data_IF_174088320597
#
_entry.id   IF_174088320597
#
_cell.length_a   1.000
_cell.length_b   1.000
_cell.length_c   1.000
_cell.angle_alpha   90.00
_cell.angle_beta   90.00
_cell.angle_gamma   90.00
#
_symmetry.space_group_name_H-M   'P 1'
#
loop_
_entity.id
_entity.type
_entity.pdbx_description
1 polymer ?
#
# COMPACT_ATOMS: atom_id res chain seq x y z
N UNK A 1 36.83 38.99 -0.90
CA UNK A 1 36.75 38.15 0.72
C UNK A 1 35.27 38.09 1.53
N UNK A 2 34.34 36.66 1.10
CA UNK A 2 33.06 36.70 1.45
C UNK A 2 32.68 35.81 1.73
N UNK A 3 32.63 35.16 3.19
CA UNK A 3 32.74 33.70 3.73
C UNK A 3 30.82 33.93 3.39
N UNK A 4 30.46 32.42 2.41
CA UNK A 4 29.00 32.06 2.40
C UNK A 4 29.25 30.95 3.26
N UNK A 5 28.45 31.14 4.72
CA UNK A 5 27.49 30.35 5.98
C UNK A 5 26.36 29.31 4.93
N UNK A 6 27.00 28.60 4.97
CA UNK A 6 25.83 27.00 4.74
C UNK A 6 25.55 26.80 6.17
N UNK A 7 24.29 26.67 6.40
CA UNK A 7 23.48 26.91 7.54
C UNK A 7 22.52 25.21 7.31
N UNK A 8 23.22 24.49 7.77
CA UNK A 8 22.51 23.20 8.48
C UNK A 8 21.05 23.03 9.09
N UNK A 9 20.76 22.96 8.74
CA UNK A 9 19.12 22.52 9.71
C UNK A 9 18.79 20.94 10.01
N UNK A 10 19.88 20.75 11.03
CA UNK A 10 19.14 19.12 11.35
C UNK A 10 18.14 19.73 12.04
N UNK A 11 16.94 18.48 11.71
CA UNK A 11 16.02 18.38 12.49
C UNK A 11 16.17 17.33 13.62
N UNK A 12 16.41 17.77 14.75
CA UNK A 12 16.65 16.65 16.21
C UNK A 12 15.38 16.38 16.36
N UNK A 13 14.48 16.05 16.28
CA UNK A 13 13.32 16.08 16.97
C UNK A 13 13.41 15.15 18.40
N UNK A 14 13.50 15.93 19.53
CA UNK A 14 13.37 15.63 20.72
C UNK A 14 12.88 15.12 21.39
N UNK A 15 12.31 13.51 21.54
CA UNK A 15 11.78 13.16 22.21
C UNK A 15 12.32 12.86 23.39
N UNK A 16 11.92 13.68 24.79
CA UNK A 16 12.34 13.68 26.44
C UNK A 16 11.18 12.61 26.21
N UNK A 17 12.29 11.50 26.58
CA UNK A 17 11.13 10.74 27.95
C UNK A 17 12.34 10.26 29.11
N UNK A 18 11.50 10.34 29.97
CA UNK A 18 12.39 10.55 31.58
C UNK A 18 12.28 8.44 31.55
N UNK A 19 13.43 8.42 32.27
CA UNK A 19 13.35 7.02 32.61
C UNK A 19 12.24 6.58 33.96
N UNK A 20 11.82 6.05 34.23
CA UNK A 20 10.76 4.99 34.83
C UNK A 20 10.20 3.95 34.54
N UNK A 21 10.50 2.92 35.71
CA UNK A 21 9.91 1.86 35.40
C UNK A 21 10.00 0.64 34.37
N UNK A 22 11.29 -0.51 34.89
CA UNK A 22 11.04 -1.71 34.31
C UNK A 22 9.64 -2.06 33.96
N UNK A 23 8.33 -1.41 33.13
CA UNK A 23 7.22 -2.05 32.76
C UNK A 23 7.58 -3.32 31.81
N UNK A 24 7.02 -4.32 31.95
CA UNK A 24 7.26 -5.18 30.56
C UNK A 24 6.51 -4.88 29.44
N UNK A 25 6.61 -3.67 28.33
CA UNK A 25 6.52 -3.30 27.45
C UNK A 25 6.64 -4.39 26.44
N UNK A 26 5.84 -5.33 25.92
CA UNK A 26 5.88 -6.01 24.97
C UNK A 26 5.69 -4.51 23.47
N UNK A 27 6.90 -3.98 23.29
CA UNK A 27 7.20 -3.26 22.30
C UNK A 27 6.91 -3.73 21.04
N UNK A 28 5.84 -4.18 20.25
CA UNK A 28 5.50 -4.55 19.05
C UNK A 28 6.60 -4.07 18.09
N UNK A 29 7.48 -3.97 17.86
CA UNK A 29 8.59 -3.79 17.20
C UNK A 29 8.11 -4.04 15.49
N UNK A 30 7.32 -3.26 14.88
CA UNK A 30 7.25 -3.90 13.35
C UNK A 30 8.54 -3.18 12.42
N UNK A 31 9.27 -4.11 12.35
CA UNK A 31 10.30 -3.37 11.31
C UNK A 31 9.84 -4.13 9.79
N UNK A 32 10.18 -2.88 9.07
CA UNK A 32 9.45 -2.80 7.79
C UNK A 32 10.99 -2.76 6.75
N UNK A 33 10.89 -3.25 5.69
CA UNK A 33 12.00 -2.86 4.95
C UNK A 33 11.17 -2.69 3.04
N UNK A 34 11.43 -1.56 2.73
CA UNK A 34 10.97 -1.77 1.08
C UNK A 34 12.12 -1.25 0.79
N UNK A 35 12.27 -1.62 -0.85
CA UNK A 35 13.34 -1.17 -1.20
C UNK A 35 13.23 0.59 -1.50
N UNK A 36 14.21 1.33 -1.21
CA UNK A 36 13.81 3.10 -2.24
C UNK A 36 13.30 3.37 -3.49
N UNK A 37 12.02 3.55 -3.61
CA UNK A 37 11.23 4.27 -4.61
C UNK A 37 9.56 4.54 -4.55
N UNK A 38 9.23 4.43 -4.95
CA UNK A 38 8.01 4.80 -5.07
C UNK A 38 7.57 3.31 -5.56
N UNK A 39 6.44 2.68 -5.37
CA UNK A 39 5.74 1.17 -5.31
C UNK A 39 4.95 1.76 -5.75
N UNK A 40 4.46 1.92 -6.58
CA UNK A 40 2.95 1.72 -7.58
C UNK A 40 2.85 -0.26 -7.75
N UNK A 41 1.60 0.01 -7.19
CA UNK A 41 1.04 -2.20 -7.44
C UNK A 41 -0.42 -1.41 -7.88
N UNK A 42 -0.92 -2.17 -9.05
CA UNK A 42 -1.68 -2.29 -9.69
C UNK A 42 -2.55 -3.64 -8.85
N UNK A 43 -3.86 -2.74 -8.42
CA UNK A 43 -4.96 -3.95 -8.01
C UNK A 43 -6.16 -4.20 -8.91
N UNK A 44 -6.52 -5.22 -9.08
CA UNK A 44 -7.79 -5.52 -10.04
C UNK A 44 -8.87 -6.58 -9.56
N UNK A 45 -10.01 -6.45 -9.64
CA UNK A 45 -11.16 -7.12 -8.80
C UNK A 45 -10.91 -8.77 -9.01
N UNK A 46 -10.50 -9.25 -10.62
CA UNK A 46 -9.89 -10.60 -10.71
C UNK A 46 -8.97 -10.94 -9.67
N UNK A 47 -8.20 -10.07 -9.14
CA UNK A 47 -6.72 -10.61 -8.08
C UNK A 47 -5.78 -11.24 -9.44
N UNK A 48 -5.71 -10.61 -10.89
CA UNK A 48 -5.11 -11.42 -11.80
C UNK A 48 -3.71 -10.36 -11.75
N UNK A 49 -3.73 -9.16 -11.56
CA UNK A 49 -2.93 -7.98 -11.24
C UNK A 49 -1.27 -8.79 -10.71
N UNK A 50 -0.40 -7.83 -10.84
CA UNK A 50 0.81 -7.84 -10.23
C UNK A 50 0.82 -8.26 -8.98
N UNK A 51 1.67 -9.86 -8.24
CA UNK A 51 1.83 -9.59 -6.98
C UNK A 51 3.07 -8.62 -6.29
N UNK A 52 2.68 -8.01 -5.18
CA UNK A 52 3.44 -7.22 -4.88
C UNK A 52 5.24 -7.59 -5.01
N UNK A 53 5.61 -8.75 -4.66
CA UNK A 53 6.63 -9.18 -5.29
C UNK A 53 7.12 -9.04 -6.49
N UNK A 54 6.33 -8.89 -7.26
CA UNK A 54 6.65 -8.87 -9.02
C UNK A 54 6.56 -6.97 -8.85
N UNK A 55 5.99 -6.63 -8.33
CA UNK A 55 6.27 -4.76 -7.86
C UNK A 55 6.86 -4.50 -7.29
N UNK A 56 8.11 -5.36 -6.76
CA UNK A 56 9.30 -5.26 -5.90
C UNK A 56 8.94 -5.02 -4.25
N UNK A 57 8.02 -4.83 -4.36
CA UNK A 57 7.37 -4.61 -3.02
C UNK A 57 7.43 -5.91 -2.21
N UNK A 58 8.08 -5.93 -0.22
CA UNK A 58 8.05 -7.07 0.09
C UNK A 58 7.58 -6.45 1.84
N UNK A 59 6.68 -7.16 1.90
CA UNK A 59 6.11 -6.31 3.48
C UNK A 59 6.15 -7.21 4.06
N UNK A 60 7.36 -7.83 4.81
CA UNK A 60 7.91 -8.61 5.88
C UNK A 60 7.53 -7.77 7.12
N UNK A 61 6.11 -8.50 7.80
CA UNK A 61 5.97 -7.93 9.32
C UNK A 61 6.90 -8.95 10.38
N UNK A 62 7.86 -8.43 11.01
CA UNK A 62 8.56 -9.14 12.21
C UNK A 62 7.53 -8.67 13.49
N UNK A 63 7.24 -10.10 14.39
CA UNK A 63 6.39 -10.10 15.41
C UNK A 63 7.88 -10.32 16.35
N UNK A 64 7.94 -9.46 17.59
CA UNK A 64 9.05 -10.07 19.05
C UNK A 64 8.08 -10.58 20.09
N UNK A 65 6.79 -11.06 19.83
CA UNK A 65 6.02 -11.35 20.71
C UNK A 65 5.44 -13.11 20.62
N UNK A 66 5.71 -13.69 22.05
CA UNK A 66 5.72 -15.67 22.34
C UNK A 66 4.33 -15.64 21.49
N UNK A 67 3.29 -15.30 21.34
CA UNK A 67 1.96 -15.47 20.90
C UNK A 67 1.71 -15.14 19.22
N UNK A 68 1.57 -16.47 18.42
CA UNK A 68 1.84 -16.38 17.55
C UNK A 68 -0.08 -15.83 16.61
N UNK A 69 0.00 -14.74 16.02
CA UNK A 69 -0.99 -14.46 15.40
C UNK A 69 -2.26 -15.32 14.67
N UNK A 70 -2.92 -16.04 14.96
CA UNK A 70 -3.97 -16.91 14.06
C UNK A 70 -4.67 -16.77 12.96
N UNK A 71 -4.24 -15.26 12.70
CA UNK A 71 -5.18 -14.07 11.73
C UNK A 71 -5.63 -12.83 12.61
N UNK A 72 -5.67 -12.02 12.10
CA UNK A 72 -5.90 -11.42 10.88
C UNK A 72 -5.33 -9.88 10.17
N UNK A 73 -4.12 -9.62 8.80
CA UNK A 73 -4.09 -8.52 8.40
C UNK A 73 -5.41 -7.64 8.04
N UNK A 74 -5.84 -6.65 8.42
CA UNK A 74 -6.55 -5.63 7.74
C UNK A 74 -5.80 -4.52 7.23
N UNK A 75 -6.51 -4.02 5.89
CA UNK A 75 -6.26 -2.92 4.93
C UNK A 75 -7.45 -2.31 4.86
N UNK A 76 -6.54 -0.47 5.20
CA UNK A 76 -7.85 0.24 4.70
C UNK A 76 -7.05 1.17 4.07
N UNK A 77 -7.60 2.06 3.18
CA UNK A 77 -6.94 3.11 2.10
C UNK A 77 -7.75 4.42 3.01
N UNK A 78 -6.75 5.37 3.06
CA UNK A 78 -7.28 6.65 3.91
C UNK A 78 -8.55 7.82 2.74
N UNK A 79 -7.52 7.56 1.39
CA UNK A 79 -7.75 8.86 0.63
C UNK A 79 -8.83 8.20 -1.01
N UNK A 80 -8.95 6.97 -0.96
CA UNK A 80 -9.42 6.58 -2.32
C UNK A 80 -10.25 5.28 -2.19
N UNK A 81 -10.59 4.79 -1.22
CA UNK A 81 -11.86 4.19 -0.90
C UNK A 81 -11.49 2.66 -1.49
N UNK A 82 -10.57 2.53 -1.38
CA UNK A 82 -9.63 0.80 -1.68
C UNK A 82 -11.01 -0.24 -1.20
N UNK A 83 -11.36 -0.72 -1.95
CA UNK A 83 -12.72 -2.16 -1.99
C UNK A 83 -11.73 -3.14 -2.25
N UNK A 84 -11.93 -4.41 -1.04
CA UNK A 84 -11.35 -5.53 -1.53
C UNK A 84 -12.00 -6.53 -1.62
N UNK A 85 -11.76 -7.47 -2.59
CA UNK A 85 -12.57 -9.10 -3.23
C UNK A 85 -12.10 -9.56 -2.33
N UNK A 86 -13.57 -10.21 -1.15
CA UNK A 86 -13.50 -11.19 -0.23
C UNK A 86 -12.98 -10.53 1.20
N UNK A 87 -12.87 -9.53 1.50
CA UNK A 87 -12.13 -9.35 2.48
C UNK A 87 -10.70 -8.62 2.88
N UNK A 88 -10.08 -8.44 3.47
CA UNK A 88 -8.73 -7.55 3.78
C UNK A 88 -7.59 -8.64 3.19
N UNK A 89 -6.74 -8.34 2.74
CA UNK A 89 -5.45 -9.51 2.48
C UNK A 89 -5.06 -10.40 3.73
N UNK A 90 -4.37 -11.08 2.73
CA UNK A 90 -4.12 -12.56 3.95
C UNK A 90 -2.79 -12.48 3.45
N UNK A 91 -2.00 -12.75 4.79
CA UNK A 91 -0.66 -13.53 4.57
C UNK A 91 -0.80 -15.27 4.15
N UNK A 92 0.19 -15.06 3.49
CA UNK A 92 1.00 -15.83 2.44
C UNK A 92 0.66 -17.86 3.15
N UNK A 93 1.33 -17.26 4.86
CA UNK A 93 1.16 -18.64 5.58
C UNK A 93 1.34 -17.70 7.14
N UNK A 94 0.60 -18.90 7.41
CA UNK A 94 1.19 -18.90 9.27
C UNK A 94 2.47 -17.53 9.69
N UNK A 95 2.76 -16.95 10.49
CA UNK A 95 3.80 -16.26 11.26
C UNK A 95 5.21 -16.84 11.70
N UNK A 96 6.02 -17.36 11.18
CA UNK A 96 6.91 -17.98 10.98
C UNK A 96 7.66 -18.20 12.68
N UNK A 97 8.84 -19.38 12.99
CA UNK A 97 8.89 -19.20 14.50
C UNK A 97 10.00 -18.14 14.38
N UNK A 98 10.48 -17.45 13.85
CA UNK A 98 10.79 -15.82 13.47
C UNK A 98 10.33 -15.05 13.93
N UNK A 99 9.04 -14.78 13.71
CA UNK A 99 7.75 -14.12 14.16
C UNK A 99 7.94 -13.35 12.81
N UNK A 100 8.42 -14.02 11.29
CA UNK A 100 7.78 -13.44 10.43
C UNK A 100 6.60 -14.00 9.24
N UNK A 101 6.19 -12.70 8.96
CA UNK A 101 4.82 -13.18 7.58
C UNK A 101 5.02 -12.45 6.64
N UNK A 102 4.32 -13.06 5.79
CA UNK A 102 4.67 -12.61 4.32
C UNK A 102 3.76 -12.51 3.59
N UNK A 103 3.08 -11.15 2.89
CA UNK A 103 1.69 -10.97 1.96
C UNK A 103 2.59 -10.53 0.96
N UNK A 104 2.60 -11.84 -0.18
CA UNK A 104 3.09 -11.55 -1.71
C UNK A 104 1.77 -12.46 -2.73
N UNK A 105 0.51 -12.73 -2.64
CA UNK A 105 -0.43 -12.73 -3.22
C UNK A 105 -0.59 -11.53 -3.80
N UNK A 106 -1.76 -11.84 -5.06
CA UNK A 106 -1.82 -10.86 -6.09
C UNK A 106 -3.10 -10.29 -5.01
N UNK A 107 -3.80 -8.48 -5.49
CA UNK A 107 -4.50 -8.26 -4.54
C UNK A 107 -5.62 -8.10 -5.38
N UNK A 108 -6.96 -8.64 -5.06
CA UNK A 108 -8.00 -8.43 -5.50
C UNK A 108 -9.12 -7.02 -5.09
N UNK A 109 -8.92 -5.69 -5.98
CA UNK A 109 -10.00 -4.92 -5.38
C UNK A 109 -9.48 -4.26 -6.79
N UNK A 110 -10.53 -2.70 -6.20
CA UNK A 110 -11.07 -1.64 -6.61
C UNK A 110 -10.51 -0.56 -6.13
N UNK A 111 -10.69 0.39 -6.84
CA UNK A 111 -10.23 1.92 -5.94
C UNK A 111 -8.76 2.46 -6.06
N UNK A 112 -8.32 3.33 -5.27
CA UNK A 112 -6.96 4.03 -5.38
C UNK A 112 -6.51 4.17 -4.19
N UNK A 113 -5.23 4.52 -3.21
CA UNK A 113 -4.88 5.19 -2.53
C UNK A 113 -3.33 5.77 -2.96
N UNK A 114 -3.19 7.09 -3.36
CA UNK A 114 -2.12 7.75 -3.55
C UNK A 114 -0.76 8.35 -2.43
N UNK A 115 -1.38 8.15 -1.24
CA UNK A 115 -0.37 8.51 0.06
C UNK A 115 0.13 7.47 0.54
N UNK A 116 -0.78 6.70 1.61
CA UNK A 116 -0.19 5.52 2.11
C UNK A 116 -1.26 4.47 2.99
N UNK A 117 -0.78 3.01 2.07
CA UNK A 117 -1.62 2.31 3.20
C UNK A 117 -1.24 1.95 3.75
N UNK A 118 -2.03 1.76 5.28
CA UNK A 118 -1.78 1.33 6.58
C UNK A 118 -2.29 0.15 6.53
N UNK A 119 -1.29 -0.28 7.29
CA UNK A 119 -1.92 -1.77 7.75
C UNK A 119 -1.59 -1.92 9.68
N UNK A 120 -3.58 -2.31 9.51
CA UNK A 120 -3.76 -2.86 11.01
C UNK A 120 -3.01 -4.37 11.35
N UNK A 121 -2.10 -4.49 12.29
CA UNK A 121 -2.39 -6.03 13.17
C UNK A 121 -2.58 -6.13 13.72
N UNK A 122 -4.24 -6.87 13.66
CA UNK A 122 -4.64 -7.18 15.14
C UNK A 122 -3.40 -8.63 16.14
N UNK A 123 -3.21 -8.27 17.40
CA UNK A 123 -2.85 -8.99 17.51
C UNK A 123 -3.83 -9.71 18.61
N UNK A 124 -3.49 -11.54 18.86
CA UNK A 124 -4.95 -12.01 20.26
C UNK A 124 -4.64 -10.70 21.37
N UNK A 125 -5.84 -10.25 21.28
CA UNK A 125 -5.93 -9.24 22.83
C UNK A 125 -5.64 -7.74 22.80
N UNK A 126 -4.64 -7.56 22.00
CA UNK A 126 -4.11 -5.99 21.71
C UNK A 126 -3.90 -5.83 20.17
N UNK A 127 -4.61 -4.71 19.62
CA UNK A 127 -4.25 -3.86 18.80
C UNK A 127 -2.62 -3.15 19.27
N UNK A 128 -1.71 -3.66 18.10
CA UNK A 128 -0.31 -3.29 18.03
C UNK A 128 -0.32 -2.16 17.27
N UNK A 129 0.63 -0.85 16.86
CA UNK A 129 0.85 0.17 16.62
C UNK A 129 0.43 0.26 14.99
N UNK A 130 -0.09 0.93 14.52
CA UNK A 130 -0.60 1.14 13.22
C UNK A 130 0.62 1.37 12.43
N UNK A 131 1.43 1.17 11.35
CA UNK A 131 2.51 0.70 10.64
C UNK A 131 2.41 1.57 9.34
N UNK A 132 2.64 2.43 8.48
CA UNK A 132 2.58 2.84 6.75
C UNK A 132 3.48 2.05 6.22
N UNK A 133 3.12 1.70 5.39
CA UNK A 133 4.25 1.42 3.84
C UNK A 133 3.47 2.59 2.94
N UNK A 134 4.49 3.51 2.54
CA UNK A 134 4.72 4.42 1.67
C UNK A 134 4.26 3.14 -0.02
N UNK A 135 3.20 2.72 -0.14
CA UNK A 135 2.72 1.81 -0.97
C UNK A 135 1.77 2.97 -1.91
N UNK A 136 1.56 3.17 -3.29
CA UNK A 136 0.69 3.16 -3.79
C UNK A 136 -0.40 2.39 -4.73
N UNK A 137 -1.57 2.34 -4.24
CA UNK A 137 -2.39 1.24 -4.76
C UNK A 137 -3.25 1.90 -6.14
N UNK A 138 -3.21 1.23 -7.27
CA UNK A 138 -4.18 1.97 -8.24
C UNK A 138 -4.65 1.00 -8.74
N UNK A 139 -6.21 1.10 -9.31
CA UNK A 139 -7.17 0.14 -9.68
C UNK A 139 -7.48 0.52 -11.31
N UNK A 140 -7.88 -0.17 -12.14
CA UNK A 140 -9.07 -0.08 -13.29
C UNK A 140 -10.40 0.10 -13.34
N UNK A 141 -10.19 -0.87 -11.81
CA UNK A 141 -12.14 -0.24 -11.08
C UNK A 141 -11.29 0.97 -10.22
N UNK A 142 -11.66 2.24 -11.38
CA UNK A 142 -11.32 3.35 -10.35
C UNK A 142 -12.47 4.14 -9.59
N UNK A 143 -14.15 3.93 -10.06
CA UNK A 143 -14.54 4.01 -9.21
C UNK A 143 -15.04 2.83 -7.72
N UNK A 144 -14.39 1.76 -7.43
CA UNK A 144 -14.06 0.61 -6.70
C UNK A 144 -15.39 0.02 -6.28
N UNK A 145 -16.21 -0.21 -7.47
CA UNK A 145 -17.72 -0.68 -7.61
C UNK A 145 -17.57 -2.36 -7.85
N UNK A 146 -16.32 -2.45 -7.92
CA UNK A 146 -15.91 -4.21 -8.05
C UNK A 146 -15.69 -4.75 -9.43
N UNK A 147 -15.76 -3.92 -9.92
CA UNK A 147 -16.10 -4.39 -11.41
C UNK A 147 -15.26 -3.18 -12.54
N UNK A 148 -14.67 -3.72 -13.47
CA UNK A 148 -13.87 -2.53 -14.40
C UNK A 148 -14.92 -2.56 -16.10
N UNK A 149 -15.40 -1.46 -16.30
CA UNK A 149 -16.24 -1.40 -17.09
C UNK A 149 -16.39 -0.05 -17.38
N UNK A 150 -17.63 0.17 -18.32
CA UNK A 150 -17.52 1.86 -19.08
C UNK A 150 -17.95 3.05 -18.62
N UNK A 151 -18.22 2.77 -16.78
CA UNK A 151 -18.02 3.97 -16.17
C UNK A 151 -16.41 4.21 -15.45
N UNK A 152 -15.50 2.70 -15.48
CA UNK A 152 -14.16 3.43 -15.24
C UNK A 152 -13.25 3.92 -16.70
N UNK A 153 -13.86 3.18 -17.63
CA UNK A 153 -13.64 3.57 -18.79
C UNK A 153 -13.53 5.24 -19.34
N UNK A 154 -14.89 5.78 -19.04
CA UNK A 154 -15.00 7.28 -18.76
C UNK A 154 -14.42 7.98 -17.36
N UNK A 155 -14.08 7.55 -17.02
CA UNK A 155 -13.31 8.15 -15.48
C UNK A 155 -11.68 8.89 -16.06
N UNK A 156 -11.20 7.43 -16.54
CA UNK A 156 -9.46 7.03 -17.24
C UNK A 156 -9.64 8.19 -18.35
N UNK A 157 -10.80 8.07 -19.36
CA UNK A 157 -10.87 8.78 -20.61
C UNK A 157 -10.59 10.42 -20.02
N UNK A 158 -11.17 10.46 -19.25
CA UNK A 158 -11.46 11.71 -18.58
C UNK A 158 -9.84 12.82 -17.73
N UNK A 159 -9.47 11.25 -17.62
CA UNK A 159 -8.10 11.74 -16.98
C UNK A 159 -7.23 12.04 -17.95
N UNK A 160 -6.98 11.19 -19.03
CA UNK A 160 -5.60 10.95 -19.97
C UNK A 160 -6.02 12.39 -20.66
N UNK A 161 -4.53 12.38 -21.56
CA UNK A 161 -3.87 14.05 -21.24
C UNK A 161 -3.98 14.47 -22.78
N UNK A 162 -5.20 14.12 -23.34
CA UNK A 162 -5.60 14.38 -24.59
C UNK A 162 -6.74 15.21 -24.67
N UNK A 163 -6.70 16.68 -24.30
CA UNK A 163 -5.92 17.78 -24.72
C UNK A 163 -5.43 17.57 -23.39
N UNK A 164 -3.99 18.57 -23.13
CA UNK A 164 -3.10 18.30 -22.07
C UNK A 164 -4.44 18.58 -20.71
N UNK A 165 -3.83 17.75 -19.53
CA UNK A 165 -4.75 17.93 -18.10
C UNK A 165 -3.90 18.05 -17.21
N UNK A 166 -3.92 18.03 -16.08
CA UNK A 166 -3.78 17.77 -14.59
C UNK A 166 -3.38 17.01 -14.80
N UNK A 167 -1.81 16.10 -14.49
CA UNK A 167 -1.63 14.89 -14.00
C UNK A 167 -2.55 14.35 -12.89
N UNK A 168 -2.67 13.14 -12.86
CA UNK A 168 -3.64 12.25 -12.23
C UNK A 168 -2.97 11.17 -11.80
N UNK A 169 -2.56 10.93 -10.44
CA UNK A 169 -1.43 9.76 -10.16
C UNK A 169 -2.67 8.45 -10.11
N UNK A 170 -3.83 8.59 -9.65
CA UNK A 170 -4.71 7.45 -10.19
C UNK A 170 -5.02 6.71 -11.28
N UNK A 171 -4.41 7.16 -12.39
CA UNK A 171 -4.45 7.28 -13.55
C UNK A 171 -3.04 6.25 -13.90
N UNK A 172 -1.91 6.70 -13.39
CA UNK A 172 -0.59 6.29 -13.50
C UNK A 172 -0.67 4.58 -13.09
N UNK A 173 -0.91 3.50 -13.63
CA UNK A 173 -1.06 2.34 -13.99
C UNK A 173 0.26 1.70 -13.37
N UNK A 174 1.20 2.28 -14.00
CA UNK A 174 2.31 1.67 -14.10
C UNK A 174 3.66 2.28 -12.85
N UNK A 175 3.25 3.44 -12.92
CA UNK A 175 4.03 4.13 -11.94
C UNK A 175 5.37 4.87 -12.47
N UNK A 176 5.42 5.42 -13.79
CA UNK A 176 5.97 5.95 -14.38
C UNK A 176 6.23 7.41 -14.18
N UNK A 177 5.52 8.25 -14.07
CA UNK A 177 5.17 9.57 -13.64
C UNK A 177 4.30 10.34 -15.00
N UNK A 178 3.62 9.27 -15.38
CA UNK A 178 3.19 10.10 -16.57
C UNK A 178 1.68 9.02 -16.52
N UNK A 179 0.54 9.72 -17.80
CA UNK A 179 -0.48 9.02 -18.01
C UNK A 179 -0.83 9.25 -19.36
N UNK A 180 -0.64 7.87 -20.39
CA UNK A 180 -0.12 7.29 -21.19
C UNK A 180 -0.74 6.39 -22.10
N UNK A 181 -0.44 5.85 -23.09
CA UNK A 181 -0.92 5.00 -23.85
C UNK A 181 -0.51 3.60 -23.23
N UNK A 182 0.64 3.39 -22.22
CA UNK A 182 0.97 2.15 -21.32
C UNK A 182 0.27 2.05 -20.38
N UNK A 183 -0.49 2.91 -19.45
CA UNK A 183 -1.75 3.04 -18.81
C UNK A 183 -2.94 2.56 -19.18
N UNK A 184 -3.52 3.13 -20.72
CA UNK A 184 -4.49 2.64 -21.49
C UNK A 184 -4.62 1.26 -22.10
N UNK A 185 -3.01 0.70 -21.97
CA UNK A 185 -3.31 -0.73 -22.20
C UNK A 185 -3.16 -1.52 -20.76
N UNK A 186 -2.82 -1.20 -19.59
CA UNK A 186 -2.74 -1.83 -18.49
C UNK A 186 -4.14 -2.21 -18.29
N UNK A 187 -5.30 -0.66 -18.29
CA UNK A 187 -6.58 -0.64 -18.08
C UNK A 187 -7.29 -1.53 -19.16
N UNK A 188 -6.97 -1.92 -20.73
CA UNK A 188 -7.11 -2.93 -21.06
C UNK A 188 -7.42 -4.24 -21.15
N UNK A 189 -6.19 -4.34 -20.77
CA UNK A 189 -6.10 -6.13 -19.82
C UNK A 189 -7.10 -6.36 -19.09
N UNK A 190 -7.39 -5.36 -18.01
CA UNK A 190 -8.17 -5.84 -17.16
C UNK A 190 -10.10 -5.57 -17.41
N UNK A 191 -10.24 -5.10 -18.81
CA UNK A 191 -11.35 -4.71 -18.87
C UNK A 191 -12.41 -6.37 -18.77
N UNK A 192 -13.71 -5.98 -17.72
CA UNK A 192 -14.81 -6.82 -17.44
C UNK A 192 -14.16 -7.44 -16.42
N UNK A 193 -13.56 -7.55 -15.93
CA UNK A 193 -12.88 -7.93 -14.71
C UNK A 193 -13.80 -7.39 -13.47
N UNK A 194 -14.01 -8.78 -12.26
CA UNK A 194 -15.10 -8.33 -11.23
C UNK A 194 -14.55 -9.39 -10.79
N UNK A 195 -14.76 -9.07 -8.74
CA UNK A 195 -14.76 -10.01 -7.85
C UNK A 195 -15.08 -11.30 -8.36
N UNK A 196 -14.97 -12.50 -7.72
CA UNK A 196 -14.95 -13.65 -8.06
C UNK A 196 -15.40 -14.36 -6.75
#
# INVERSE_FOLDING_TARGET
MMRTRLLFIIFTLWCGVTLGAVGSRTDCGCLQSLPPGNHVVLICPQGDGPTLAEAGAIITLTYQDIVKPERPFSTGGCNGGIVWCGGPLRADSFTGDNGQTTVSGPMAGGGYDTEIVWYLVHLVNQDCMMSYVPLVLVSPDINADLAVDLVDFSIFAAGFPSPSKPYDPRLDFDGDGSVDIVDFSLFAQHWLHRCS
#
